data_IF_034297646798
#
_entry.id   IF_034297646798
#
_cell.length_a   1.000
_cell.length_b   1.000
_cell.length_c   1.000
_cell.angle_alpha   90.00
_cell.angle_beta   90.00
_cell.angle_gamma   90.00
#
_symmetry.space_group_name_H-M   'P 1'
#
loop_
_entity.id
_entity.type
_entity.pdbx_description
1 polymer ?
#
# COMPACT_ATOMS: atom_id res chain seq x y z
N UNK A 1 -7.29 1.35 -17.03
CA UNK A 1 -6.32 0.98 -15.91
C UNK A 1 -4.76 1.41 -15.97
N UNK A 2 -4.31 1.81 -14.49
CA UNK A 2 -3.02 1.81 -14.93
C UNK A 2 -2.36 0.14 -14.54
N UNK A 3 -1.04 0.25 -14.79
CA UNK A 3 -0.35 -0.97 -14.18
C UNK A 3 0.30 -0.82 -12.98
N UNK A 4 0.32 -1.72 -11.96
CA UNK A 4 1.00 -0.96 -10.25
C UNK A 4 2.34 -1.87 -10.63
N UNK A 5 3.14 -1.34 -10.68
CA UNK A 5 5.00 -2.02 -10.37
C UNK A 5 5.10 -1.78 -8.60
N UNK A 6 5.50 -2.73 -8.23
CA UNK A 6 5.52 -2.59 -6.59
C UNK A 6 7.34 -3.11 -6.19
N UNK A 7 7.90 -1.62 -6.06
CA UNK A 7 9.37 -1.75 -6.09
C UNK A 7 10.09 -2.75 -4.74
N UNK A 8 10.80 -3.06 -4.95
CA UNK A 8 11.53 -4.14 -3.96
C UNK A 8 11.70 -3.96 -2.39
N UNK A 9 11.76 -2.63 -2.46
CA UNK A 9 11.99 -2.12 -0.66
C UNK A 9 10.51 -2.06 -0.74
N UNK A 10 9.36 -1.87 -0.82
CA UNK A 10 7.55 -2.09 -0.75
C UNK A 10 7.49 -3.36 -0.66
N UNK A 11 7.99 -4.36 -1.48
CA UNK A 11 7.56 -5.48 -1.37
C UNK A 11 8.21 -6.02 0.34
N UNK A 12 9.42 -5.47 0.77
CA UNK A 12 10.26 -5.95 2.03
C UNK A 12 8.98 -5.71 2.95
N UNK A 13 8.93 -4.50 3.13
CA UNK A 13 8.16 -3.07 3.78
C UNK A 13 6.87 -3.94 4.27
N UNK A 14 6.17 -4.49 2.70
CA UNK A 14 5.01 -5.10 3.06
C UNK A 14 4.66 -6.50 3.60
N UNK A 15 6.25 -7.83 3.46
CA UNK A 15 6.25 -8.80 4.06
C UNK A 15 6.73 -8.45 5.50
N UNK A 16 7.16 -7.46 5.97
CA UNK A 16 8.02 -7.30 7.09
C UNK A 16 6.62 -7.10 8.37
N UNK A 17 5.65 -6.19 7.78
CA UNK A 17 4.36 -5.60 8.17
C UNK A 17 3.76 -6.56 8.47
N UNK A 18 3.28 -7.47 7.47
CA UNK A 18 2.71 -7.92 7.47
C UNK A 18 2.92 -9.80 8.41
N UNK A 19 4.65 -10.03 8.53
CA UNK A 19 4.51 -10.83 9.39
C UNK A 19 5.00 -10.59 10.83
N UNK A 20 5.02 -9.33 11.11
CA UNK A 20 4.69 -8.13 12.59
C UNK A 20 3.57 -8.38 12.77
N UNK A 21 2.54 -8.00 12.38
CA UNK A 21 0.92 -8.37 12.33
C UNK A 21 0.45 -9.74 13.16
N UNK A 22 1.05 -10.54 12.19
CA UNK A 22 0.55 -12.26 12.17
C UNK A 22 1.21 -12.72 13.30
N UNK A 23 1.99 -12.01 13.80
CA UNK A 23 2.71 -12.37 15.02
C UNK A 23 2.38 -11.86 16.36
N UNK A 24 1.18 -10.83 16.33
CA UNK A 24 0.51 -10.39 17.14
C UNK A 24 -0.71 -10.74 17.21
N UNK A 25 -1.52 -11.51 15.69
CA UNK A 25 -2.52 -12.04 15.92
C UNK A 25 -2.96 -12.82 15.08
N UNK A 26 -3.06 -14.08 14.93
CA UNK A 26 -2.73 -14.91 13.64
C UNK A 26 -4.06 -14.47 12.65
N UNK A 27 -3.53 -14.37 11.33
CA UNK A 27 -4.34 -13.73 10.57
C UNK A 27 -4.49 -12.56 10.18
N UNK A 28 -3.98 -12.18 10.84
CA UNK A 28 -3.72 -10.13 11.01
C UNK A 28 -2.92 -9.98 9.68
N UNK A 29 -2.05 -10.12 10.03
CA UNK A 29 -1.11 -10.71 8.91
C UNK A 29 -1.48 -10.61 7.33
N UNK A 30 -2.62 -11.38 7.24
CA UNK A 30 -3.16 -11.69 5.91
C UNK A 30 -4.18 -10.73 5.22
N UNK A 31 -4.86 -10.21 6.97
CA UNK A 31 -5.86 -8.75 6.20
C UNK A 31 -4.94 -7.34 5.97
N UNK A 32 -3.92 -7.40 6.38
CA UNK A 32 -3.19 -6.40 5.91
C UNK A 32 -2.44 -6.42 4.46
N UNK A 33 -2.73 -7.89 4.02
CA UNK A 33 -1.99 -7.84 2.94
C UNK A 33 -3.57 -7.55 1.60
N UNK A 34 -4.18 -8.40 2.46
CA UNK A 34 -5.65 -7.80 1.91
C UNK A 34 -6.18 -6.18 1.52
N UNK A 35 -5.90 -5.45 2.44
CA UNK A 35 -6.38 -3.83 2.62
C UNK A 35 -4.87 -3.12 1.76
N UNK A 36 -3.64 -4.05 1.71
CA UNK A 36 -2.59 -3.23 0.60
C UNK A 36 -3.01 -3.65 -0.82
N UNK A 37 -3.97 -4.59 -0.99
CA UNK A 37 -3.93 -4.82 -2.36
C UNK A 37 -5.36 -4.02 -2.76
N UNK A 38 -6.37 -4.12 -1.95
CA UNK A 38 -7.24 -3.29 -2.53
C UNK A 38 -7.15 -1.73 -2.52
N UNK A 39 -6.55 -1.16 -2.27
CA UNK A 39 -5.59 0.04 -1.83
C UNK A 39 -4.83 0.23 -3.45
N UNK A 40 -3.68 -0.48 -3.57
CA UNK A 40 -3.10 -0.28 -4.70
C UNK A 40 -4.30 -0.59 -5.77
N UNK A 41 -4.69 -1.71 -5.55
CA UNK A 41 -6.81 -1.66 -6.85
C UNK A 41 -7.10 -0.15 -7.25
N UNK A 42 -7.33 0.21 -5.64
CA UNK A 42 -8.17 1.57 -5.98
C UNK A 42 -6.91 2.82 -7.01
N UNK A 43 -5.73 3.05 -6.40
CA UNK A 43 -4.78 3.37 -6.75
C UNK A 43 -4.79 3.35 -8.61
N UNK A 44 -4.68 1.93 -9.11
CA UNK A 44 -4.52 1.54 -10.26
C UNK A 44 -6.17 2.24 -11.56
N UNK A 45 -7.14 2.33 -10.52
CA UNK A 45 -8.31 2.69 -11.15
C UNK A 45 -8.61 4.37 -11.54
N UNK A 46 -7.54 4.70 -9.86
CA UNK A 46 -7.75 5.82 -9.64
C UNK A 46 -6.52 6.89 -9.48
N UNK A 47 -5.65 6.80 -10.32
CA UNK A 47 -3.88 7.51 -10.13
C UNK A 47 -3.93 8.49 -9.34
N UNK A 48 -4.78 9.35 -9.82
CA UNK A 48 -4.78 10.81 -9.79
C UNK A 48 -5.60 11.34 -8.68
N UNK A 49 -6.59 10.22 -7.64
CA UNK A 49 -7.44 10.64 -6.81
C UNK A 49 -6.71 11.16 -5.26
N UNK A 50 -5.70 10.51 -5.02
CA UNK A 50 -4.42 10.97 -3.93
C UNK A 50 -3.73 12.61 -4.56
N UNK A 51 -3.82 13.18 -3.37
CA UNK A 51 -2.63 14.55 -3.66
C UNK A 51 -1.52 13.95 -3.43
N UNK A 52 -0.55 15.12 -4.27
CA UNK A 52 0.71 15.04 -4.36
C UNK A 52 1.23 15.88 -3.23
N UNK A 53 2.48 15.15 -2.12
CA UNK A 53 2.81 15.48 -1.08
C UNK A 53 3.94 16.22 -1.19
N UNK A 54 4.61 15.80 -1.96
CA UNK A 54 6.45 16.34 -2.17
C UNK A 54 6.60 15.30 -3.36
N UNK A 55 7.88 16.06 -4.21
CA UNK A 55 8.65 16.10 -5.34
C UNK A 55 7.66 15.01 -6.29
N UNK A 56 6.54 15.09 -6.45
CA UNK A 56 5.84 14.25 -7.63
C UNK A 56 5.31 13.10 -7.25
N UNK A 57 5.38 12.64 -5.95
CA UNK A 57 5.06 11.69 -4.73
C UNK A 57 3.60 11.87 -4.49
N UNK A 58 2.68 10.99 -4.89
CA UNK A 58 1.37 10.63 -4.29
C UNK A 58 1.00 9.51 -3.02
N UNK A 59 0.50 10.32 -2.02
CA UNK A 59 0.48 9.45 -0.83
C UNK A 59 -0.80 8.88 -0.61
N UNK A 60 -1.17 7.95 -0.49
CA UNK A 60 -2.57 7.11 -0.11
C UNK A 60 -2.58 6.53 1.33
N UNK A 61 -3.47 6.46 2.15
CA UNK A 61 -3.33 5.81 3.36
C UNK A 61 -4.30 4.52 3.39
N UNK A 62 -3.77 3.77 4.07
CA UNK A 62 -4.90 2.38 4.29
C UNK A 62 -5.49 2.60 5.22
N UNK A 63 -7.21 1.97 5.41
CA UNK A 63 -8.54 2.82 6.09
C UNK A 63 -8.29 2.18 7.65
N UNK A 64 -7.61 1.08 7.90
CA UNK A 64 -7.73 -0.08 8.89
C UNK A 64 -6.03 0.11 9.78
N UNK A 65 -5.05 0.02 8.59
CA UNK A 65 -3.83 0.14 9.33
C UNK A 65 -3.07 1.40 9.08
N UNK A 66 -1.97 1.84 9.84
CA UNK A 66 -1.42 3.04 10.27
C UNK A 66 -0.56 2.82 9.05
N UNK A 67 -0.79 2.64 8.16
CA UNK A 67 0.18 2.64 6.65
C UNK A 67 -0.42 3.75 5.79
N UNK A 68 0.80 4.42 5.06
CA UNK A 68 0.93 4.89 4.00
C UNK A 68 1.37 4.89 2.61
N UNK A 69 0.76 4.61 1.82
CA UNK A 69 1.73 3.94 0.30
C UNK A 69 1.79 5.12 -0.20
N UNK A 70 3.36 5.29 -0.65
CA UNK A 70 3.87 6.32 -1.65
C UNK A 70 3.73 5.61 -2.86
N UNK A 71 3.71 6.44 -4.11
CA UNK A 71 3.71 5.94 -5.19
C UNK A 71 3.60 7.09 -6.68
N UNK A 72 4.05 6.65 -7.21
CA UNK A 72 4.20 8.10 -8.47
C UNK A 72 3.50 7.88 -9.67
N UNK A 73 2.97 8.28 -10.42
CA UNK A 73 2.63 7.78 -12.10
C UNK A 73 3.05 8.51 -13.25
N UNK A 74 3.85 7.48 -13.49
CA UNK A 74 4.30 7.53 -15.16
C UNK A 74 3.86 7.40 -16.36
#
# INVERSE_FOLDING_TARGET
MFKSIILPLAKEDIREAAKWYNKRQEGLGKRFILEVREKVQFIRKNPNASNIRYDGVRTAVLNVFPFMVHYTVD
#
